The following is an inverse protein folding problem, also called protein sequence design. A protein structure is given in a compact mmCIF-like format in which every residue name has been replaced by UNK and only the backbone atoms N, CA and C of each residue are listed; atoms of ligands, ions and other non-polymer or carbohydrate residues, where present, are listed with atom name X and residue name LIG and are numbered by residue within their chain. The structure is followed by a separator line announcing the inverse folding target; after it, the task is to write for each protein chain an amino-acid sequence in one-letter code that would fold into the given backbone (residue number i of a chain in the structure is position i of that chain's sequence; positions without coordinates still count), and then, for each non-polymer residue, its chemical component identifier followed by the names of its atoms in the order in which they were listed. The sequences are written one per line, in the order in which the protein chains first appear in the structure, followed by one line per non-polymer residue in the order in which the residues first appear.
data_IF_152982836448
#
_entry.id   IF_152982836448
#
_cell.length_a   1.000
_cell.length_b   1.000
_cell.length_c   1.000
_cell.angle_alpha   90.00
_cell.angle_beta   90.00
_cell.angle_gamma   90.00
#
_symmetry.space_group_name_H-M   'P 1'
#
loop_
_entity.id
_entity.type
_entity.pdbx_description
1 polymer ?
#
# COMPACT_ATOMS: atom_id res chain seq x y z
N UNK A 1 -10.24 8.02 -10.08
CA UNK A 1 -10.10 7.14 -9.08
C UNK A 1 -10.58 7.56 -7.73
N UNK A 2 -11.44 6.49 -7.17
CA UNK A 2 -12.55 7.24 -6.11
C UNK A 2 -11.57 7.28 -5.00
N UNK A 3 -11.21 8.90 -3.92
CA UNK A 3 -10.76 9.27 -2.95
C UNK A 3 -11.57 8.72 -1.39
N UNK A 4 -10.57 7.51 -1.09
CA UNK A 4 -11.20 6.72 0.04
C UNK A 4 -11.03 7.48 1.02
N UNK A 5 -11.75 6.92 2.30
CA UNK A 5 -11.20 7.55 3.58
C UNK A 5 -10.45 7.12 4.15
N UNK A 6 -9.22 7.17 5.35
CA UNK A 6 -8.57 6.43 5.97
C UNK A 6 -9.17 5.25 6.74
N UNK A 7 -10.16 5.45 7.05
CA UNK A 7 -11.25 4.14 7.85
C UNK A 7 -11.15 3.07 6.69
N UNK A 8 -12.09 3.76 5.46
CA UNK A 8 -11.98 2.68 4.32
C UNK A 8 -10.95 1.98 4.00
N UNK A 9 -9.48 2.34 3.90
CA UNK A 9 -8.55 1.97 3.13
C UNK A 9 -7.77 0.98 4.40
N UNK A 10 -8.16 1.20 5.64
CA UNK A 10 -7.69 0.34 6.67
C UNK A 10 -8.31 -0.73 6.38
N UNK A 11 -9.80 -0.60 6.28
CA UNK A 11 -11.13 -2.20 6.22
C UNK A 11 -10.45 -2.69 5.31
N UNK A 12 -10.01 -1.62 3.76
CA UNK A 12 -9.49 -2.90 2.67
C UNK A 12 -7.74 -3.39 2.53
N UNK A 13 -6.84 -2.61 3.57
CA UNK A 13 -6.05 -3.19 3.88
C UNK A 13 -5.62 -4.24 4.46
N UNK A 14 -6.55 -4.77 5.25
CA UNK A 14 -6.58 -5.46 6.00
C UNK A 14 -6.44 -6.90 5.98
N UNK A 15 -7.66 -7.26 4.97
CA UNK A 15 -7.26 -8.98 4.95
C UNK A 15 -6.47 -8.60 3.56
N UNK A 16 -5.92 -7.93 2.64
CA UNK A 16 -5.08 -8.32 1.73
C UNK A 16 -3.54 -8.11 3.02
N UNK A 17 -3.16 -7.42 3.97
CA UNK A 17 -2.20 -7.72 4.73
C UNK A 17 -2.53 -9.39 5.72
N UNK A 18 -3.39 -9.75 5.78
CA UNK A 18 -4.01 -11.41 6.26
C UNK A 18 -3.70 -12.29 5.05
N UNK A 19 -3.47 -11.74 3.74
CA UNK A 19 -3.02 -12.68 3.15
C UNK A 19 -1.65 -12.99 2.69
N UNK A 20 -1.21 -11.81 2.60
CA UNK A 20 0.28 -11.78 2.33
C UNK A 20 1.01 -12.57 3.79
N UNK A 21 0.21 -12.17 5.16
CA UNK A 21 1.34 -13.14 6.47
C UNK A 21 0.90 -14.37 6.03
N UNK A 22 0.06 -15.28 6.03
CA UNK A 22 -0.44 -16.28 5.42
C UNK A 22 0.75 -17.09 4.76
N UNK A 23 0.93 -16.34 3.80
CA UNK A 23 2.64 -16.55 2.58
C UNK A 23 3.84 -16.79 3.23
N UNK A 24 3.57 -15.91 4.60
CA UNK A 24 4.80 -15.72 5.42
C UNK A 24 5.48 -14.10 4.55
N UNK A 25 4.88 -13.20 3.87
CA UNK A 25 5.48 -12.14 3.63
C UNK A 25 4.79 -11.33 4.50
N UNK A 26 5.34 -10.21 4.81
CA UNK A 26 4.90 -8.97 5.47
C UNK A 26 4.98 -7.61 4.99
N UNK A 27 4.70 -6.30 4.74
CA UNK A 27 4.58 -5.41 4.48
C UNK A 27 5.18 -4.27 5.50
N UNK A 28 6.48 -3.75 5.16
CA UNK A 28 7.03 -2.77 6.30
C UNK A 28 6.60 -1.46 6.52
N UNK A 29 6.14 -0.83 7.53
CA UNK A 29 6.05 0.19 7.53
C UNK A 29 5.68 1.73 6.35
N UNK A 30 6.95 1.90 5.86
CA UNK A 30 7.10 2.35 5.00
C UNK A 30 6.38 1.96 3.60
N UNK A 31 6.37 0.76 2.95
CA UNK A 31 5.55 0.16 2.25
C UNK A 31 3.75 0.45 2.26
N UNK A 32 3.71 0.07 3.52
CA UNK A 32 2.25 0.13 4.33
C UNK A 32 2.11 1.83 4.03
N UNK A 33 2.65 2.80 4.17
CA UNK A 33 2.07 4.10 4.20
C UNK A 33 2.42 4.53 2.33
N UNK A 34 3.14 3.99 1.39
CA UNK A 34 2.77 4.02 0.66
C UNK A 34 1.27 3.48 -0.52
N UNK A 35 0.85 2.18 -0.26
CA UNK A 35 -0.10 1.88 -0.21
C UNK A 35 -1.17 3.03 0.33
N UNK A 36 -1.24 2.93 1.52
CA UNK A 36 -2.54 4.21 2.02
C UNK A 36 -2.28 5.39 0.73
N UNK A 37 -1.32 6.17 0.23
CA UNK A 37 -1.15 7.32 -0.10
C UNK A 37 -1.51 7.04 -1.94
N UNK A 38 -1.41 5.94 -2.55
CA UNK A 38 -1.97 5.58 -3.65
C UNK A 38 -3.87 5.52 -3.00
N UNK A 39 -4.11 5.29 -2.46
CA UNK A 39 -5.76 4.15 -2.08
C UNK A 39 -6.45 5.82 -2.03
N UNK A 40 -6.08 6.76 -1.04
CA UNK A 40 -6.38 7.96 -0.98
C UNK A 40 -6.34 9.02 -2.28
N UNK A 41 -5.68 8.60 -3.01
CA UNK A 41 -5.65 9.27 -3.93
C UNK A 41 -4.55 10.51 -4.02
N UNK A 42 -3.65 10.63 -3.05
CA UNK A 42 -2.47 11.31 -2.88
C UNK A 42 -1.59 11.70 -3.50
N UNK A 43 -1.50 10.02 -4.47
CA UNK A 43 -0.35 9.90 -5.51
C UNK A 43 -1.15 8.73 -6.63
N UNK A 44 -0.56 9.38 -7.98
CA UNK A 44 -1.01 8.41 -8.64
C UNK A 44 -0.25 7.10 -8.80
N UNK A 45 -1.06 6.30 -9.79
CA UNK A 45 -0.84 4.84 -9.62
C UNK A 45 0.55 4.64 -10.24
N UNK A 46 1.06 5.50 -11.72
CA UNK A 46 2.47 5.63 -12.20
C UNK A 46 3.47 6.17 -11.16
N UNK A 47 3.20 6.86 -10.30
CA UNK A 47 3.96 7.71 -8.72
C UNK A 47 4.20 6.54 -7.87
N UNK A 48 3.01 5.84 -7.86
CA UNK A 48 2.94 4.51 -6.53
C UNK A 48 3.85 3.45 -7.14
N UNK A 49 3.95 2.89 -8.11
CA UNK A 49 4.71 2.43 -9.28
C UNK A 49 5.89 2.37 -9.10
N UNK A 50 6.79 3.64 -9.19
CA UNK A 50 7.99 3.86 -9.62
C UNK A 50 8.72 4.05 -8.12
N UNK A 51 7.75 4.59 -7.21
CA UNK A 51 8.15 4.42 -5.62
C UNK A 51 8.71 2.71 -4.75
N UNK A 52 7.49 2.40 -5.50
CA UNK A 52 7.46 0.65 -4.61
C UNK A 52 8.34 0.06 -5.24
N UNK A 53 8.97 0.25 -6.65
CA UNK A 53 10.31 -0.03 -7.43
C UNK A 53 11.29 0.18 -6.62
N UNK A 54 11.77 1.30 -6.23
CA UNK A 54 12.93 2.30 -6.01
C UNK A 54 12.77 1.33 -4.39
N UNK A 55 12.07 1.48 -3.65
CA UNK A 55 11.87 0.55 -2.21
C UNK A 55 11.87 -0.42 -2.81
N UNK A 56 11.88 -1.37 -3.48
CA UNK A 56 11.82 -2.80 -3.76
C UNK A 56 13.56 -2.98 -3.91
N UNK A 57 14.31 -1.98 -4.59
CA UNK A 57 15.64 -2.19 -5.13
C UNK A 57 16.62 -1.68 -3.89
N UNK A 58 16.14 -1.06 -2.80
CA UNK A 58 16.73 -0.53 -1.37
C UNK A 58 16.31 -1.20 -0.20
N UNK A 59 15.36 -2.62 -0.49
CA UNK A 59 14.43 -3.68 0.66
C UNK A 59 15.62 -4.16 1.35
#
# INVERSE_FOLDING_TARGET
MTVRSEEEVELLMRPALASLAVEGDRLSKKQKLLVKKCLTGEISHEEFVTRALELARHA
#
